data_IF_808000041999
#
_entry.id   IF_808000041999
#
_cell.length_a   1.000
_cell.length_b   1.000
_cell.length_c   1.000
_cell.angle_alpha   90.00
_cell.angle_beta   90.00
_cell.angle_gamma   90.00
#
_symmetry.space_group_name_H-M   'P 1'
#
loop_
_entity.id
_entity.type
_entity.pdbx_description
1 polymer ?
#
# COMPACT_ATOMS: atom_id res chain seq x y z
N UNK A 1 -19.32 -19.30 -27.26
CA UNK A 1 -18.57 -19.41 -26.75
C UNK A 1 -17.84 -17.74 -26.03
N UNK A 2 -18.52 -16.94 -26.18
CA UNK A 2 -18.79 -15.44 -25.69
C UNK A 2 -19.50 -15.14 -24.78
N UNK A 3 -20.19 -15.74 -24.28
CA UNK A 3 -21.75 -15.53 -23.04
C UNK A 3 -20.84 -15.33 -22.01
N UNK A 4 -19.16 -15.93 -21.49
CA UNK A 4 -18.92 -15.66 -20.12
C UNK A 4 -18.83 -14.47 -19.40
N UNK A 5 -18.48 -13.06 -20.47
CA UNK A 5 -17.73 -12.01 -19.90
C UNK A 5 -19.02 -11.06 -19.60
N UNK A 6 -20.28 -11.30 -19.65
CA UNK A 6 -21.50 -10.76 -19.34
C UNK A 6 -21.58 -10.71 -18.27
N UNK A 7 -21.65 -12.28 -17.32
CA UNK A 7 -21.93 -12.01 -16.11
C UNK A 7 -21.42 -11.77 -15.04
N UNK A 8 -19.91 -11.06 -15.23
CA UNK A 8 -18.89 -10.74 -14.39
C UNK A 8 -19.27 -9.13 -14.35
N UNK A 9 -20.08 -8.26 -14.99
CA UNK A 9 -19.90 -6.73 -15.23
C UNK A 9 -21.26 -6.37 -14.86
N UNK A 10 -22.05 -6.95 -14.27
CA UNK A 10 -23.51 -6.66 -13.28
C UNK A 10 -23.01 -6.43 -11.96
N UNK A 11 -22.10 -7.62 -11.64
CA UNK A 11 -21.58 -7.47 -10.35
C UNK A 11 -20.84 -6.24 -9.75
N UNK A 12 -20.18 -5.77 -10.67
CA UNK A 12 -18.87 -4.75 -10.85
C UNK A 12 -19.32 -3.57 -10.65
N UNK A 13 -20.74 -3.02 -11.41
CA UNK A 13 -21.45 -2.32 -11.86
C UNK A 13 -21.92 -1.65 -10.37
N UNK A 14 -21.89 -2.25 -9.34
CA UNK A 14 -22.34 -1.40 -7.94
C UNK A 14 -21.27 -1.17 -6.95
N UNK A 15 -20.01 -1.49 -7.52
CA UNK A 15 -18.94 -0.61 -7.22
C UNK A 15 -18.48 0.38 -6.77
N UNK A 16 -18.44 1.37 -6.20
CA UNK A 16 -17.48 2.28 -6.33
C UNK A 16 -16.23 2.12 -6.35
N UNK A 17 -15.40 3.07 -7.91
CA UNK A 17 -13.91 3.22 -7.81
C UNK A 17 -13.22 2.93 -6.50
N UNK A 18 -13.36 3.84 -5.45
CA UNK A 18 -12.97 3.89 -4.26
C UNK A 18 -13.04 2.68 -3.04
N UNK A 19 -14.27 1.96 -3.47
CA UNK A 19 -14.40 0.74 -2.75
C UNK A 19 -13.39 -0.29 -3.34
N UNK A 20 -13.35 -0.22 -4.58
CA UNK A 20 -12.33 -1.25 -5.75
C UNK A 20 -11.02 -1.13 -5.36
N UNK A 21 -10.68 0.18 -5.49
CA UNK A 21 -9.00 0.55 -4.50
C UNK A 21 -8.82 0.18 -3.30
N UNK A 22 -9.81 0.13 -2.26
CA UNK A 22 -9.83 -0.42 -1.28
C UNK A 22 -9.47 -1.46 -0.68
N UNK A 23 -10.60 -2.47 -1.40
CA UNK A 23 -10.72 -3.78 -1.05
C UNK A 23 -8.92 -4.55 -1.85
N UNK A 24 -8.61 -4.01 -2.98
CA UNK A 24 -6.94 -4.07 -3.85
C UNK A 24 -6.12 -4.10 -2.87
N UNK A 25 -6.53 -3.00 -2.09
CA UNK A 25 -5.21 -2.67 -1.27
C UNK A 25 -5.18 -3.59 0.18
N UNK A 26 -6.27 -3.90 0.10
CA UNK A 26 -6.69 -4.54 1.53
C UNK A 26 -6.46 -6.31 1.25
N UNK A 27 -6.64 -6.72 0.40
CA UNK A 27 -6.15 -7.63 -0.46
C UNK A 27 -4.77 -8.07 -0.98
N UNK A 28 -4.37 -6.71 -1.10
CA UNK A 28 -2.53 -6.98 -1.36
C UNK A 28 -2.10 -7.18 0.32
N UNK A 29 -2.07 -6.53 1.22
CA UNK A 29 -1.49 -6.34 2.38
C UNK A 29 -1.74 -7.91 2.84
N UNK A 30 -3.06 -8.33 2.86
CA UNK A 30 -3.24 -9.58 3.41
C UNK A 30 -2.60 -11.20 2.92
N UNK A 31 -2.47 -10.50 1.30
CA UNK A 31 -1.65 -11.88 1.11
C UNK A 31 -0.06 -11.38 1.20
N UNK A 32 0.32 -10.19 1.13
CA UNK A 32 1.80 -9.93 1.32
C UNK A 32 1.92 -10.83 3.42
N UNK A 33 1.10 -10.40 4.38
CA UNK A 33 1.03 -10.75 5.45
C UNK A 33 0.84 -11.96 5.84
N UNK A 34 0.10 -12.90 4.53
CA UNK A 34 0.43 -14.32 4.55
C UNK A 34 1.39 -14.95 3.86
N UNK A 35 2.00 -14.49 2.35
CA UNK A 35 3.67 -14.91 2.56
C UNK A 35 4.46 -14.49 3.61
N UNK A 36 4.70 -13.96 4.10
CA UNK A 36 5.80 -13.97 5.30
C UNK A 36 5.16 -14.55 6.51
N UNK A 37 4.21 -14.75 6.51
CA UNK A 37 4.22 -16.10 7.62
C UNK A 37 4.65 -17.37 7.11
N UNK A 38 4.11 -17.40 6.26
CA UNK A 38 4.66 -18.71 5.37
C UNK A 38 6.39 -19.11 4.69
N UNK A 39 7.10 -17.68 5.11
CA UNK A 39 8.76 -17.65 4.46
C UNK A 39 8.62 -18.07 6.35
N UNK A 40 8.20 -17.46 7.07
CA UNK A 40 8.73 -18.14 8.50
C UNK A 40 8.37 -19.30 8.86
N UNK A 41 7.80 -19.72 8.06
CA UNK A 41 7.49 -21.03 8.49
C UNK A 41 6.61 -21.34 9.69
N UNK A 42 5.70 -20.56 9.73
CA UNK A 42 4.61 -20.48 10.94
C UNK A 42 2.96 -21.11 10.17
N UNK A 43 2.55 -21.61 11.27
CA UNK A 43 0.91 -21.57 10.99
C UNK A 43 0.38 -20.13 12.03
N UNK A 44 -0.67 -20.08 11.28
CA UNK A 44 -1.85 -19.08 12.13
C UNK A 44 -1.83 -18.71 13.66
N UNK A 45 -1.91 -19.93 14.06
CA UNK A 45 -1.32 -20.18 16.04
C UNK A 45 -0.38 -19.42 16.00
N UNK A 46 0.94 -20.30 15.39
CA UNK A 46 2.29 -19.56 16.03
C UNK A 46 2.78 -18.41 15.61
N UNK A 47 2.17 -17.41 14.47
CA UNK A 47 2.49 -16.48 13.74
C UNK A 47 1.69 -14.86 14.63
N UNK A 48 0.53 -15.90 15.11
CA UNK A 48 -0.21 -15.17 16.54
C UNK A 48 0.00 -14.69 17.74
N UNK A 49 0.74 -15.99 18.00
CA UNK A 49 1.45 -15.82 19.43
C UNK A 49 3.00 -15.05 18.66
N UNK A 50 3.58 -15.22 18.40
CA UNK A 50 4.88 -14.13 17.68
C UNK A 50 4.45 -12.85 17.52
N UNK A 51 3.43 -12.86 17.02
CA UNK A 51 2.65 -11.24 17.50
C UNK A 51 2.36 -10.56 18.39
N UNK A 52 1.61 -11.28 19.34
CA UNK A 52 1.63 -11.45 20.39
C UNK A 52 -0.33 -10.59 20.58
N UNK A 53 -0.51 -11.33 19.44
CA UNK A 53 -2.30 -11.61 19.17
C UNK A 53 -3.34 -12.37 19.14
N UNK A 54 -4.40 -12.67 19.38
CA UNK A 54 -5.18 -14.02 19.26
C UNK A 54 -5.02 -14.83 17.40
N UNK A 55 -5.24 -15.74 17.20
CA UNK A 55 -4.83 -16.97 16.27
C UNK A 55 -6.59 -16.18 15.56
N UNK A 56 -7.43 -15.51 15.98
CA UNK A 56 -8.56 -15.24 15.09
C UNK A 56 -8.45 -13.62 14.61
N UNK A 57 -7.36 -12.89 15.47
CA UNK A 57 -6.91 -11.40 14.61
C UNK A 57 -5.82 -12.20 13.03
N UNK A 58 -5.31 -13.24 13.85
CA UNK A 58 -4.05 -13.65 12.49
C UNK A 58 -5.57 -13.76 11.30
N UNK A 59 -6.15 -14.63 11.44
CA UNK A 59 -7.25 -14.60 10.46
C UNK A 59 -7.87 -14.24 9.97
N UNK A 60 -8.33 -12.89 10.39
CA UNK A 60 -9.05 -11.68 10.18
C UNK A 60 -7.90 -11.09 8.78
N UNK A 61 -6.83 -11.06 9.51
CA UNK A 61 -5.86 -9.95 8.70
C UNK A 61 -5.13 -10.36 7.48
N UNK A 62 -5.77 -12.02 7.32
CA UNK A 62 -5.58 -12.68 6.03
C UNK A 62 -6.76 -13.01 5.20
N UNK A 63 -8.03 -12.68 5.91
CA UNK A 63 -9.22 -12.52 4.82
C UNK A 63 -8.98 -11.63 3.85
N UNK A 64 -8.42 -10.59 3.74
CA UNK A 64 -8.75 -9.27 2.73
C UNK A 64 -9.46 -8.45 2.92
N UNK A 65 -10.45 -8.40 4.16
CA UNK A 65 -11.36 -7.74 4.93
C UNK A 65 -11.18 -7.04 5.91
N UNK A 66 -9.73 -7.52 6.43
CA UNK A 66 -9.53 -6.38 7.68
C UNK A 66 -9.21 -4.75 7.52
N UNK A 67 -10.02 -3.76 7.60
CA UNK A 67 -9.30 -2.62 7.98
C UNK A 67 -8.58 -2.28 8.81
N UNK A 68 -6.78 -2.09 8.76
CA UNK A 68 -5.86 -1.91 9.02
C UNK A 68 -5.51 -0.67 9.84
N UNK A 69 -5.46 0.14 10.74
CA UNK A 69 -4.66 1.06 10.81
C UNK A 69 -3.45 0.83 10.82
N UNK A 70 -3.23 2.42 10.26
CA UNK A 70 -1.57 2.33 10.05
C UNK A 70 -0.69 2.07 11.35
N UNK A 71 -0.87 2.32 12.77
CA UNK A 71 -0.16 1.74 13.58
C UNK A 71 -0.20 0.00 13.94
N UNK A 72 -1.32 -0.54 13.38
CA UNK A 72 -1.22 -1.73 13.06
C UNK A 72 -0.13 -2.71 12.08
N UNK A 73 -0.04 -1.63 10.97
CA UNK A 73 0.71 -2.17 9.97
C UNK A 73 2.26 -1.82 10.26
N UNK A 74 2.45 -0.65 10.70
CA UNK A 74 3.82 -0.39 11.64
C UNK A 74 4.07 -1.46 11.96
N UNK A 75 3.58 -1.55 13.41
CA UNK A 75 4.07 -2.69 14.27
C UNK A 75 3.85 -4.18 14.01
N UNK A 76 3.06 -4.38 13.25
CA UNK A 76 3.13 -5.43 11.73
C UNK A 76 5.01 -5.97 11.03
N UNK A 77 5.19 -4.57 10.52
CA UNK A 77 6.61 -4.13 9.57
C UNK A 77 7.62 -4.61 11.11
N UNK A 78 7.42 -4.20 11.60
CA UNK A 78 8.32 -3.81 12.64
C UNK A 78 9.03 -5.69 13.02
N UNK A 79 7.97 -6.29 13.57
CA UNK A 79 8.18 -7.40 14.17
C UNK A 79 8.48 -8.34 12.76
N UNK A 80 8.03 -7.89 11.65
CA UNK A 80 8.00 -8.83 10.62
C UNK A 80 9.20 -8.77 9.52
N UNK A 81 10.15 -7.65 9.69
CA UNK A 81 10.86 -7.22 8.67
C UNK A 81 10.12 -6.40 7.23
N UNK A 82 9.24 -6.43 7.48
CA UNK A 82 8.76 -5.84 5.99
C UNK A 82 8.67 -4.71 6.15
N UNK A 83 8.49 -3.77 5.09
CA UNK A 83 8.40 -2.09 5.31
C UNK A 83 7.12 -1.56 4.46
N UNK A 84 6.50 -0.42 5.13
CA UNK A 84 5.36 -0.32 5.28
C UNK A 84 6.03 1.19 4.81
N UNK A 85 5.17 1.86 3.81
CA UNK A 85 5.40 3.07 3.29
C UNK A 85 4.11 3.36 2.68
N UNK A 86 3.34 4.44 3.33
CA UNK A 86 2.06 4.91 3.56
C UNK A 86 1.65 6.02 1.83
N UNK A 87 3.03 6.39 0.90
CA UNK A 87 2.80 6.85 0.46
C UNK A 87 1.62 8.03 -0.06
N UNK A 88 1.37 9.05 0.40
CA UNK A 88 0.31 9.97 0.31
C UNK A 88 0.76 11.00 -0.90
N UNK A 89 0.63 10.58 -2.20
CA UNK A 89 1.22 11.50 -2.98
C UNK A 89 0.02 12.08 -3.83
N UNK A 90 0.30 13.35 -4.60
CA UNK A 90 -0.36 14.10 -5.53
C UNK A 90 -0.95 13.33 -6.36
N UNK A 91 -2.07 12.95 -6.64
CA UNK A 91 -2.67 12.65 -8.37
C UNK A 91 -1.86 13.36 -9.57
N UNK A 92 -1.04 12.97 -9.93
CA UNK A 92 -0.31 13.42 -11.41
C UNK A 92 -1.46 13.97 -12.10
N UNK A 93 -1.61 15.27 -12.72
CA UNK A 93 -2.35 16.01 -13.55
C UNK A 93 -1.84 14.86 -14.70
N UNK A 94 -2.68 14.36 -15.31
CA UNK A 94 -2.43 13.40 -16.75
C UNK A 94 -1.49 14.51 -17.48
N UNK A 95 -0.04 13.77 -17.72
CA UNK A 95 0.89 15.01 -18.28
C UNK A 95 0.91 14.84 -19.89
N UNK A 96 0.47 15.47 -20.69
CA UNK A 96 -0.05 15.16 -22.25
C UNK A 96 1.57 15.42 -22.55
N UNK A 97 2.32 15.99 -22.14
CA UNK A 97 4.02 15.89 -22.48
C UNK A 97 4.72 15.91 -21.16
N UNK A 98 6.18 15.35 -21.36
CA UNK A 98 7.38 15.60 -20.57
C UNK A 98 6.77 15.81 -18.65
N UNK A 99 7.86 14.92 -18.38
CA UNK A 99 8.74 15.11 -17.17
C UNK A 99 8.99 16.44 -16.19
N UNK A 100 8.65 17.60 -16.82
CA UNK A 100 9.16 18.59 -15.81
C UNK A 100 8.25 19.56 -15.42
N UNK A 101 6.54 18.76 -15.65
CA UNK A 101 5.58 19.52 -14.97
C UNK A 101 5.40 18.77 -13.61
N UNK A 102 5.97 18.10 -13.11
CA UNK A 102 5.75 17.25 -11.61
C UNK A 102 6.73 17.86 -10.96
N UNK A 103 7.67 18.13 -11.28
CA UNK A 103 8.84 18.39 -10.05
C UNK A 103 8.59 19.93 -9.86
N UNK A 104 8.20 20.98 -10.49
CA UNK A 104 8.03 21.90 -10.25
C UNK A 104 6.75 22.40 -9.12
N UNK A 105 5.70 21.55 -9.28
CA UNK A 105 4.24 21.40 -8.93
C UNK A 105 4.61 20.90 -7.23
N UNK A 106 5.40 19.77 -7.09
CA UNK A 106 5.99 19.38 -5.71
C UNK A 106 6.87 20.30 -4.86
N UNK A 107 7.57 20.92 -5.85
CA UNK A 107 8.55 22.31 -5.10
C UNK A 107 7.82 23.40 -4.60
N UNK A 108 6.77 23.58 -5.28
CA UNK A 108 6.20 24.62 -5.32
C UNK A 108 5.59 25.00 -3.83
N UNK A 109 4.99 23.31 -3.68
CA UNK A 109 3.54 22.79 -2.60
C UNK A 109 4.81 22.88 -1.42
N UNK A 110 5.84 22.24 -1.40
CA UNK A 110 7.28 21.90 -0.22
C UNK A 110 7.48 23.20 0.07
N UNK A 111 7.72 24.14 -0.68
CA UNK A 111 8.80 25.21 -0.31
C UNK A 111 8.32 25.72 1.12
N UNK A 112 7.08 25.77 1.75
CA UNK A 112 7.16 25.86 2.84
C UNK A 112 7.76 25.63 4.26
N UNK A 113 8.72 24.26 3.93
CA UNK A 113 8.45 22.87 5.16
C UNK A 113 9.69 23.31 4.76
N UNK A 114 10.93 23.98 6.08
CA UNK A 114 12.10 23.95 5.57
C UNK A 114 12.42 22.20 5.86
N UNK A 115 12.39 21.37 6.75
CA UNK A 115 12.82 20.45 6.63
C UNK A 115 12.44 19.30 5.97
N UNK A 116 11.54 19.30 5.02
CA UNK A 116 11.21 18.48 3.76
C UNK A 116 12.39 18.23 2.89
N UNK A 117 13.21 18.97 2.35
CA UNK A 117 14.32 18.61 2.29
C UNK A 117 14.98 17.63 2.32
N UNK A 118 15.36 17.39 3.47
CA UNK A 118 16.23 16.13 4.30
C UNK A 118 15.27 15.27 4.02
N UNK A 119 14.14 15.08 4.30
CA UNK A 119 13.33 13.85 4.00
C UNK A 119 12.96 13.66 3.17
N UNK A 120 12.89 14.26 2.25
CA UNK A 120 12.12 13.41 0.07
C UNK A 120 13.79 13.68 -0.12
N UNK A 121 14.24 14.59 -0.16
CA UNK A 121 15.99 14.29 -1.04
C UNK A 121 16.55 13.32 0.04
N UNK A 122 15.98 12.13 -0.49
CA UNK A 122 17.06 10.83 -0.11
C UNK A 122 17.76 10.67 -1.41
N UNK A 123 19.08 10.36 -1.64
CA UNK A 123 19.91 10.21 -2.35
C UNK A 123 19.19 9.65 -3.87
N UNK A 124 18.08 8.78 -3.72
CA UNK A 124 17.83 8.38 -5.22
C UNK A 124 17.42 9.69 -5.77
N UNK A 125 16.54 10.95 -5.15
CA UNK A 125 16.26 12.11 -6.11
C UNK A 125 17.67 12.76 -6.67
N UNK A 126 18.31 12.62 -5.72
CA UNK A 126 19.38 13.83 -6.29
C UNK A 126 20.03 13.12 -7.63
N UNK A 127 20.18 11.70 -7.55
CA UNK A 127 21.36 11.29 -8.84
C UNK A 127 20.31 11.17 -10.10
N UNK A 128 18.93 11.20 -10.13
CA UNK A 128 17.87 11.47 -11.28
C UNK A 128 17.96 12.89 -11.67
N UNK A 129 18.40 13.85 -11.02
CA UNK A 129 18.51 15.65 -11.29
C UNK A 129 19.63 16.06 -11.46
N UNK A 130 20.38 15.39 -11.45
CA UNK A 130 21.89 16.06 -11.55
C UNK A 130 22.89 15.83 -12.92
N UNK A 131 21.84 14.90 -13.91
CA UNK A 131 22.51 15.05 -15.03
C UNK A 131 21.42 15.74 -15.76
#
# INVERSE_FOLDING_TARGET
>A
MKKATKSSNWLIKDISETELKTEKALAKISVELQMKRLEMKMDQKQFAKYMGVSQGMVSRWESGEYNFTIATLVGICEKTGLSFDPGIMPKEPALTDGSRGFVEVVAVNIGGIKNFDNWVINDKFKEGYVA
#
